data_IF_581784831428
#
_entry.id   IF_581784831428
#
_cell.length_a   1.000
_cell.length_b   1.000
_cell.length_c   1.000
_cell.angle_alpha   90.00
_cell.angle_beta   90.00
_cell.angle_gamma   90.00
#
_symmetry.space_group_name_H-M   'P 1'
#
loop_
_entity.id
_entity.type
_entity.pdbx_description
1 polymer ?
#
# COMPACT_ATOMS: atom_id res chain seq x y z
N UNK A 1 -13.48 -25.73 -32.42
CA UNK A 1 -14.47 -25.86 -31.38
C UNK A 1 -13.84 -25.71 -29.85
N UNK A 2 -14.01 -24.88 -29.34
CA UNK A 2 -13.64 -24.09 -27.97
C UNK A 2 -14.30 -25.18 -27.16
N UNK A 3 -14.39 -25.84 -26.62
CA UNK A 3 -14.72 -26.37 -25.25
C UNK A 3 -15.40 -25.70 -24.15
N UNK A 4 -16.24 -26.04 -24.13
CA UNK A 4 -17.19 -25.18 -22.83
C UNK A 4 -16.60 -25.49 -21.42
N UNK A 5 -15.52 -26.43 -21.54
CA UNK A 5 -14.58 -26.56 -20.57
C UNK A 5 -13.56 -25.32 -20.18
N UNK A 6 -12.80 -25.15 -21.32
CA UNK A 6 -11.69 -24.24 -21.44
C UNK A 6 -12.39 -22.80 -21.27
N UNK A 7 -13.98 -22.23 -21.57
CA UNK A 7 -14.42 -20.86 -21.32
C UNK A 7 -14.47 -20.98 -19.46
N UNK A 8 -14.88 -22.27 -18.71
CA UNK A 8 -15.38 -22.35 -17.29
C UNK A 8 -13.69 -22.34 -16.78
N UNK A 9 -12.76 -22.83 -17.12
CA UNK A 9 -11.21 -22.17 -16.85
C UNK A 9 -10.76 -20.76 -16.86
N UNK A 10 -11.50 -20.37 -18.05
CA UNK A 10 -11.28 -18.91 -18.18
C UNK A 10 -11.88 -18.01 -17.44
N UNK A 11 -13.13 -18.29 -17.08
CA UNK A 11 -13.74 -17.59 -16.20
C UNK A 11 -13.72 -18.00 -14.52
N UNK A 12 -12.92 -18.80 -14.25
CA UNK A 12 -12.58 -18.98 -13.11
C UNK A 12 -10.92 -18.81 -12.57
N UNK A 13 -10.58 -17.83 -13.57
CA UNK A 13 -9.20 -17.33 -13.89
C UNK A 13 -8.13 -18.01 -14.18
N UNK A 14 -8.26 -18.67 -15.06
CA UNK A 14 -6.88 -19.63 -15.02
C UNK A 14 -6.34 -19.11 -16.31
N UNK A 15 -5.28 -18.08 -16.63
CA UNK A 15 -4.76 -17.51 -17.62
C UNK A 15 -3.45 -17.91 -18.47
N UNK A 16 -3.48 -19.32 -18.39
CA UNK A 16 -2.60 -20.36 -18.54
C UNK A 16 -3.12 -20.21 -20.64
N UNK A 17 -4.14 -20.02 -20.42
CA UNK A 17 -4.25 -20.02 -22.16
C UNK A 17 -3.40 -18.29 -23.11
N UNK A 18 -3.26 -17.22 -21.99
CA UNK A 18 -2.65 -16.20 -22.59
C UNK A 18 -1.03 -15.85 -22.24
N UNK A 19 -0.84 -17.51 -21.39
CA UNK A 19 1.00 -17.29 -21.27
C UNK A 19 1.27 -16.43 -19.61
N UNK A 20 0.19 -16.12 -19.01
CA UNK A 20 -0.19 -15.83 -17.88
C UNK A 20 0.47 -17.10 -16.61
N UNK A 21 0.43 -17.08 -15.18
CA UNK A 21 1.50 -18.07 -14.42
C UNK A 21 0.25 -18.77 -13.77
N UNK A 22 0.23 -19.68 -13.63
CA UNK A 22 -0.63 -20.79 -13.51
C UNK A 22 -1.33 -20.24 -11.90
N UNK A 23 -2.49 -20.17 -11.90
CA UNK A 23 -3.19 -20.76 -10.49
C UNK A 23 -2.82 -21.49 -9.52
N UNK A 24 -1.25 -21.91 -9.39
CA UNK A 24 -0.87 -21.96 -8.13
C UNK A 24 -0.72 -21.15 -7.04
N UNK A 25 -1.74 -21.56 -6.56
CA UNK A 25 -2.44 -20.99 -5.10
C UNK A 25 -1.57 -19.79 -4.18
N UNK A 26 -0.12 -20.82 -3.65
CA UNK A 26 0.91 -20.55 -3.21
C UNK A 26 1.65 -19.12 -3.97
N UNK A 27 2.31 -19.35 -5.15
CA UNK A 27 2.83 -18.24 -6.19
C UNK A 27 2.15 -17.20 -6.23
N UNK A 28 1.02 -16.85 -6.15
CA UNK A 28 0.03 -15.77 -5.86
C UNK A 28 -0.03 -15.66 -4.63
N UNK A 29 -0.57 -16.05 -3.76
CA UNK A 29 -0.21 -15.99 -2.40
C UNK A 29 1.46 -15.15 -2.34
N UNK A 30 2.09 -16.01 -2.40
CA UNK A 30 3.65 -14.83 -2.23
C UNK A 30 3.69 -13.80 -2.42
N UNK A 31 3.54 -13.71 -4.12
CA UNK A 31 3.52 -12.08 -4.67
C UNK A 31 2.79 -10.91 -4.03
N UNK A 32 1.58 -11.51 -4.00
CA UNK A 32 0.66 -10.53 -3.02
C UNK A 32 1.35 -10.42 -1.67
N UNK A 33 1.53 -11.33 -0.34
CA UNK A 33 2.18 -11.18 0.38
C UNK A 33 3.83 -10.22 0.31
N UNK A 34 4.37 -10.34 -0.01
CA UNK A 34 5.76 -9.37 -0.48
C UNK A 34 5.59 -8.42 -0.99
N UNK A 35 4.32 -7.50 -2.05
CA UNK A 35 3.61 -6.44 -2.13
C UNK A 35 3.26 -6.08 -0.94
N UNK A 36 2.74 -6.36 0.09
CA UNK A 36 2.18 -5.98 1.06
C UNK A 36 3.27 -5.80 2.48
N UNK A 37 4.03 -6.65 2.34
CA UNK A 37 5.44 -6.52 3.19
C UNK A 37 5.77 -5.65 2.52
N UNK A 38 6.58 -5.37 1.53
CA UNK A 38 6.74 -3.90 0.98
C UNK A 38 6.17 -2.63 1.75
N UNK A 39 5.19 -3.01 1.07
CA UNK A 39 3.81 -1.47 1.95
C UNK A 39 3.80 -1.50 3.59
N UNK A 40 4.30 -2.31 3.73
CA UNK A 40 4.25 -2.14 5.24
C UNK A 40 5.35 -1.68 5.84
N UNK A 41 6.56 -2.14 5.47
CA UNK A 41 7.96 -1.51 5.60
C UNK A 41 7.83 -0.12 4.50
N UNK A 42 7.61 0.31 3.98
CA UNK A 42 7.40 1.66 3.43
C UNK A 42 6.54 2.51 4.12
N UNK A 43 5.75 2.20 4.78
CA UNK A 43 4.53 2.67 5.23
C UNK A 43 5.36 3.27 6.70
N UNK A 44 6.22 2.22 7.30
CA UNK A 44 6.71 2.79 8.42
C UNK A 44 7.51 4.02 8.65
N UNK A 45 8.23 3.72 7.09
CA UNK A 45 9.63 5.12 7.03
C UNK A 45 8.59 6.42 6.49
N UNK A 46 7.14 6.66 6.25
CA UNK A 46 6.29 7.48 5.87
C UNK A 46 6.19 8.31 7.05
N UNK A 47 5.33 7.39 7.48
CA UNK A 47 4.80 8.16 9.20
C UNK A 47 6.15 8.63 10.19
N UNK A 48 7.22 8.03 10.09
CA UNK A 48 8.21 8.95 10.42
C UNK A 48 7.99 10.28 10.10
N UNK A 49 8.69 10.21 8.26
CA UNK A 49 8.82 11.56 8.00
C UNK A 49 7.44 11.90 7.84
N UNK A 50 6.21 11.74 8.21
CA UNK A 50 5.51 12.89 8.78
C UNK A 50 5.08 13.94 9.87
N UNK A 51 5.92 12.95 10.74
CA UNK A 51 5.86 13.06 12.58
C UNK A 51 7.30 14.20 12.78
N UNK A 52 8.38 14.12 11.59
CA UNK A 52 9.54 14.66 11.49
C UNK A 52 9.28 16.00 10.71
N UNK A 53 8.15 16.15 9.78
CA UNK A 53 7.73 17.43 8.94
C UNK A 53 6.62 17.96 9.77
N UNK A 54 5.55 17.52 10.72
CA UNK A 54 5.25 18.03 11.68
C UNK A 54 5.53 18.68 12.81
N UNK A 55 6.95 18.15 13.16
CA UNK A 55 7.48 18.27 14.54
C UNK A 55 8.59 19.86 13.70
N UNK A 56 8.74 19.43 12.56
CA UNK A 56 9.75 21.12 12.06
C UNK A 56 8.66 21.82 11.97
N UNK A 57 7.51 21.96 11.18
CA UNK A 57 6.48 22.81 11.25
C UNK A 57 5.99 23.35 12.40
N UNK A 58 5.79 22.89 13.50
CA UNK A 58 5.65 23.42 15.08
C UNK A 58 6.71 24.40 15.16
N UNK A 59 7.94 24.25 15.02
CA UNK A 59 8.86 24.51 15.33
C UNK A 59 9.33 25.83 14.59
N UNK A 60 9.06 25.34 13.23
CA UNK A 60 9.21 27.10 12.49
C UNK A 60 8.19 28.05 12.75
N UNK A 61 6.74 27.74 13.43
CA UNK A 61 5.97 28.71 13.64
C UNK A 61 5.68 29.11 15.31
N UNK A 62 6.98 28.53 15.60
CA UNK A 62 7.09 28.67 17.55
C UNK A 62 7.51 30.33 17.71
N UNK A 63 6.22 30.93 18.27
CA UNK A 63 6.32 31.84 18.67
C UNK A 63 5.22 32.98 18.20
N UNK A 64 5.25 32.13 16.94
CA UNK A 64 3.94 32.95 15.96
C UNK A 64 2.19 32.88 16.58
N UNK A 65 1.23 33.64 15.93
CA UNK A 65 0.20 33.59 16.82
C UNK A 65 -0.67 32.33 16.18
N UNK A 66 0.16 31.82 15.48
CA UNK A 66 -0.49 30.15 15.09
C UNK A 66 0.15 29.19 15.69
N UNK A 67 1.01 29.50 16.48
CA UNK A 67 1.53 27.84 17.39
C UNK A 67 0.68 27.07 17.96
N UNK A 68 -0.82 27.40 18.55
CA UNK A 68 -1.53 26.65 19.21
C UNK A 68 -2.35 25.97 18.24
N UNK A 69 -2.42 26.08 16.77
CA UNK A 69 -3.42 25.59 16.11
C UNK A 69 -2.42 24.69 15.19
N UNK A 70 -1.13 25.05 15.38
CA UNK A 70 0.14 23.91 14.69
C UNK A 70 0.42 22.82 15.07
N UNK A 71 0.54 22.97 16.75
CA UNK A 71 0.39 22.12 17.76
C UNK A 71 -0.62 21.03 17.49
N UNK A 72 -2.34 21.60 17.63
CA UNK A 72 -3.51 20.92 17.12
C UNK A 72 -3.22 20.04 16.32
N UNK A 73 -3.27 20.64 15.50
CA UNK A 73 -3.02 19.94 13.95
C UNK A 73 -1.99 18.83 13.98
N UNK A 74 -0.74 18.96 14.18
CA UNK A 74 0.37 17.90 14.60
C UNK A 74 -0.02 17.09 15.57
N UNK A 75 -0.88 17.34 16.52
CA UNK A 75 -1.25 16.06 17.41
C UNK A 75 -2.28 15.18 17.04
N UNK A 76 -3.08 15.21 15.87
CA UNK A 76 -4.21 14.47 15.24
C UNK A 76 -3.22 13.42 13.96
N UNK A 77 -1.84 14.24 13.98
CA UNK A 77 -1.47 13.09 12.54
C UNK A 77 -0.51 11.96 13.24
#
# INVERSE_FOLDING_TARGET
RLSAARLGDLLAGDLRAFGGPSTNEPLAGRIRAEQVSIVLRSTLLGMAANILNAATFVIAVWGSPDQTKAILWASVI
#
